data_IF_679861877505
#
_entry.id   IF_679861877505
#
_cell.length_a   1.000
_cell.length_b   1.000
_cell.length_c   1.000
_cell.angle_alpha   90.00
_cell.angle_beta   90.00
_cell.angle_gamma   90.00
#
_symmetry.space_group_name_H-M   'P 1'
#
loop_
_entity.id
_entity.type
_entity.pdbx_description
1 polymer ?
#
# COMPACT_ATOMS: atom_id res chain seq x y z
N UNK A 1 16.14 0.40 27.61
CA UNK A 1 14.93 -1.50 27.49
C UNK A 1 14.88 -0.21 25.72
N UNK A 2 14.04 0.66 25.36
CA UNK A 2 13.52 1.06 24.44
C UNK A 2 14.05 1.13 23.30
N UNK A 3 15.30 1.94 23.31
CA UNK A 3 16.60 1.63 22.59
C UNK A 3 17.12 0.63 21.52
N UNK A 4 17.42 -0.25 22.96
CA UNK A 4 17.66 -1.81 22.27
C UNK A 4 17.15 -2.55 21.73
N UNK A 5 15.93 -2.49 21.38
CA UNK A 5 14.84 -2.88 20.81
C UNK A 5 14.43 -2.48 19.73
N UNK A 6 14.26 -1.39 19.55
CA UNK A 6 14.73 -1.14 18.09
C UNK A 6 15.65 -0.82 17.36
N UNK A 7 16.63 -1.36 17.49
CA UNK A 7 18.01 -1.76 16.91
C UNK A 7 17.93 -3.21 16.90
N UNK A 8 17.83 -3.98 17.56
CA UNK A 8 17.36 -5.24 17.17
C UNK A 8 16.32 -5.42 16.00
N UNK A 9 15.24 -4.82 16.14
CA UNK A 9 14.30 -4.91 15.63
C UNK A 9 14.57 -4.27 13.75
N UNK A 10 15.31 -3.02 13.84
CA UNK A 10 15.57 -2.44 12.48
C UNK A 10 17.00 -3.60 11.70
N UNK A 11 17.56 -4.31 12.72
CA UNK A 11 18.47 -5.58 12.10
C UNK A 11 17.97 -6.67 11.46
N UNK A 12 17.04 -6.85 12.30
CA UNK A 12 16.02 -7.95 11.50
C UNK A 12 15.54 -7.78 10.15
N UNK A 13 14.47 -5.98 10.27
CA UNK A 13 14.34 -5.76 8.87
C UNK A 13 15.12 -5.42 8.20
N UNK A 14 16.71 -5.16 8.19
CA UNK A 14 17.75 -5.14 7.25
C UNK A 14 17.66 -6.21 6.61
N UNK A 15 18.02 -7.63 7.24
CA UNK A 15 18.38 -8.85 6.68
C UNK A 15 17.29 -9.08 5.97
N UNK A 16 16.32 -9.15 6.02
CA UNK A 16 14.76 -9.03 5.28
C UNK A 16 14.83 -7.93 3.68
N UNK A 17 15.46 -6.85 4.02
CA UNK A 17 15.87 -6.08 3.21
C UNK A 17 17.16 -6.14 1.95
N UNK A 18 18.01 -7.10 2.82
CA UNK A 18 19.03 -7.46 2.08
C UNK A 18 18.85 -8.87 1.11
N UNK A 19 18.03 -9.08 1.04
CA UNK A 19 17.38 -10.92 0.48
C UNK A 19 16.56 -10.19 -0.59
N UNK A 20 15.94 -9.18 -0.48
CA UNK A 20 14.27 -8.22 -1.14
C UNK A 20 15.34 -8.06 -2.01
N UNK A 21 16.43 -6.95 -2.22
CA UNK A 21 17.08 -5.76 -3.01
C UNK A 21 18.01 -6.99 -3.89
N UNK A 22 18.58 -8.24 -3.40
CA UNK A 22 19.77 -9.03 -4.46
C UNK A 22 18.14 -9.64 -5.15
N UNK A 23 17.15 -9.74 -4.50
CA UNK A 23 16.47 -10.68 -5.92
C UNK A 23 15.53 -9.63 -6.57
N UNK A 24 15.40 -8.56 -6.38
CA UNK A 24 14.61 -7.59 -6.60
C UNK A 24 14.94 -6.28 -6.86
N UNK A 25 16.22 -6.04 -7.26
CA UNK A 25 17.22 -4.91 -7.06
C UNK A 25 16.07 -3.50 -7.97
N UNK A 26 16.01 -2.44 -7.50
CA UNK A 26 15.39 -1.36 -8.45
C UNK A 26 16.12 -0.71 -9.55
N UNK A 27 16.25 -1.61 -10.38
CA UNK A 27 16.52 -1.50 -11.90
C UNK A 27 15.91 -2.40 -12.77
N UNK A 28 15.64 -1.75 -13.95
CA UNK A 28 14.70 -2.41 -15.00
C UNK A 28 15.54 -2.56 -15.87
N UNK A 29 16.06 -4.04 -15.97
CA UNK A 29 16.64 -5.11 -16.65
C UNK A 29 15.56 -6.46 -17.31
N UNK A 30 15.99 -6.55 -18.45
CA UNK A 30 15.03 -7.62 -19.53
C UNK A 30 14.58 -8.72 -18.58
N UNK A 31 15.40 -8.84 -17.50
CA UNK A 31 15.28 -10.14 -16.34
C UNK A 31 14.70 -9.74 -15.48
N UNK A 32 13.89 -9.14 -14.88
CA UNK A 32 13.29 -8.08 -13.29
C UNK A 32 11.99 -8.75 -13.57
N UNK A 33 11.08 -8.69 -14.93
CA UNK A 33 9.55 -9.11 -15.26
C UNK A 33 8.71 -8.78 -13.79
N UNK A 34 8.76 -7.21 -13.61
CA UNK A 34 7.92 -6.45 -12.93
C UNK A 34 6.71 -7.04 -12.78
N UNK A 35 5.85 -7.38 -12.22
CA UNK A 35 4.42 -7.30 -12.47
C UNK A 35 3.79 -6.51 -11.88
N UNK A 36 3.17 -5.23 -12.32
CA UNK A 36 2.44 -3.91 -11.49
C UNK A 36 1.38 -3.98 -10.85
N UNK A 37 1.01 -4.49 -9.52
CA UNK A 37 0.19 -4.61 -8.90
C UNK A 37 -0.07 -3.63 -7.32
N UNK A 38 0.02 -2.67 -7.83
CA UNK A 38 0.13 -1.66 -6.89
C UNK A 38 0.66 -1.80 -5.80
N UNK A 39 0.47 -1.69 -4.38
CA UNK A 39 1.00 -1.93 -3.03
C UNK A 39 0.76 -3.54 -2.74
N UNK A 40 -0.04 -4.11 -3.77
CA UNK A 40 0.15 -5.74 -3.51
C UNK A 40 1.30 -6.41 -3.89
N UNK A 41 1.76 -6.27 -5.34
CA UNK A 41 2.66 -7.00 -5.84
C UNK A 41 3.67 -6.29 -6.80
N UNK A 42 4.89 -5.88 -6.86
CA UNK A 42 5.73 -5.45 -7.58
C UNK A 42 6.76 -3.95 -6.99
N UNK A 43 7.42 -3.24 -7.57
CA UNK A 43 7.93 -2.09 -7.28
C UNK A 43 7.42 -1.40 -6.36
N UNK A 44 6.04 -0.72 -6.47
CA UNK A 44 4.89 -0.01 -5.94
C UNK A 44 4.66 -0.31 -4.35
N UNK A 45 4.74 -1.96 -4.26
CA UNK A 45 4.24 -2.39 -3.24
C UNK A 45 5.68 -2.17 -2.12
N UNK A 46 7.27 -2.51 -3.13
CA UNK A 46 8.00 -2.04 -2.26
C UNK A 46 8.47 -0.44 -2.31
N UNK A 47 8.20 0.08 -2.74
CA UNK A 47 8.14 1.51 -2.57
C UNK A 47 7.84 2.09 -0.93
N UNK A 48 6.34 1.08 -0.88
CA UNK A 48 5.68 1.43 0.04
C UNK A 48 6.09 0.66 1.16
N UNK A 49 6.77 -0.17 1.17
CA UNK A 49 7.54 -0.94 2.57
C UNK A 49 8.63 -0.07 3.05
N UNK A 50 9.37 0.69 2.05
CA UNK A 50 10.98 1.50 2.09
C UNK A 50 10.43 2.64 3.04
N UNK A 51 8.65 3.28 2.07
CA UNK A 51 8.60 4.38 2.73
C UNK A 51 7.90 4.20 4.17
N UNK A 52 6.99 3.43 4.67
CA UNK A 52 6.50 3.15 6.06
C UNK A 52 7.59 2.81 6.64
N UNK A 53 8.93 1.99 6.66
CA UNK A 53 10.52 1.91 7.34
C UNK A 53 10.99 3.48 7.71
N UNK A 54 11.20 4.32 6.59
CA UNK A 54 11.40 5.73 6.58
C UNK A 54 10.41 6.43 7.92
N UNK A 55 9.27 6.28 7.65
CA UNK A 55 8.18 6.67 9.13
C UNK A 55 8.63 6.30 10.57
N UNK A 56 9.15 4.77 10.25
CA UNK A 56 9.52 4.43 11.29
C UNK A 56 10.75 4.89 11.99
N UNK A 57 11.93 4.32 10.79
CA UNK A 57 13.37 4.44 11.32
C UNK A 57 14.16 5.44 10.67
N UNK A 58 13.87 6.93 10.26
CA UNK A 58 13.62 8.22 9.64
C UNK A 58 15.79 7.92 9.29
N UNK A 59 16.32 8.04 10.97
CA UNK A 59 17.43 7.85 10.57
C UNK A 59 18.46 7.08 10.49
N UNK A 60 18.11 5.93 10.00
CA UNK A 60 18.92 4.92 9.74
C UNK A 60 18.72 4.73 7.90
N UNK A 61 19.88 4.28 7.96
CA UNK A 61 20.44 3.69 6.53
C UNK A 61 20.69 1.75 6.12
N UNK A 62 20.20 2.29 4.63
CA UNK A 62 19.98 0.71 4.15
C UNK A 62 21.32 1.04 3.26
N UNK A 63 22.30 -0.19 3.29
CA UNK A 63 23.35 0.34 2.14
C UNK A 63 23.68 1.38 1.95
N UNK A 64 24.03 2.16 3.01
CA UNK A 64 24.45 3.58 2.73
C UNK A 64 23.57 4.70 2.35
N UNK A 65 22.48 4.29 2.55
CA UNK A 65 21.35 5.60 1.11
C UNK A 65 19.85 5.03 2.52
N UNK A 66 19.57 6.19 2.62
CA UNK A 66 18.34 6.89 3.06
C UNK A 66 17.57 5.58 3.23
N UNK A 67 16.20 5.15 3.65
CA UNK A 67 15.32 4.43 3.78
C UNK A 67 14.14 5.03 2.42
N UNK A 68 14.42 6.60 2.34
CA UNK A 68 13.23 7.33 1.86
C UNK A 68 13.83 7.31 -0.01
N UNK A 69 15.02 7.11 0.08
CA UNK A 69 15.98 6.76 -1.06
C UNK A 69 15.76 5.99 -1.61
N UNK A 70 15.30 4.72 -1.24
CA UNK A 70 14.77 3.15 -1.60
C UNK A 70 13.90 3.48 -2.33
N UNK A 71 12.72 4.06 -1.65
CA UNK A 71 11.21 4.06 -1.63
C UNK A 71 11.49 5.03 -2.66
N UNK A 72 11.60 5.80 -3.40
CA UNK A 72 11.96 6.48 -4.53
C UNK A 72 12.26 6.00 -5.78
N UNK A 73 13.65 5.14 -5.31
CA UNK A 73 14.03 4.61 -6.34
C UNK A 73 13.19 2.89 -6.68
N UNK A 74 12.02 2.39 -6.09
CA UNK A 74 11.67 1.68 -6.63
C UNK A 74 10.49 2.49 -7.10
N UNK A 75 9.70 3.48 -6.65
CA UNK A 75 8.81 3.92 -7.16
C UNK A 75 8.87 4.51 -8.93
N UNK A 76 10.04 5.11 -8.81
CA UNK A 76 10.52 5.37 -9.95
C UNK A 76 10.51 3.88 -11.05
N UNK A 77 10.49 2.92 -11.09
CA UNK A 77 9.95 2.07 -12.09
C UNK A 77 8.41 1.56 -12.65
N UNK A 78 7.57 2.72 -11.47
CA UNK A 78 6.21 2.77 -12.28
C UNK A 78 5.95 4.15 -12.77
N UNK A 79 6.58 4.78 -13.27
CA UNK A 79 6.11 5.84 -13.25
C UNK A 79 5.86 6.68 -14.31
N UNK A 80 5.96 5.24 -15.35
CA UNK A 80 5.66 5.86 -16.88
C UNK A 80 3.87 5.30 -16.92
N UNK A 81 3.34 4.58 -15.76
CA UNK A 81 2.03 4.72 -15.44
C UNK A 81 1.64 6.14 -14.87
N UNK A 82 1.77 7.04 -14.34
CA UNK A 82 1.61 7.95 -14.09
C UNK A 82 1.32 9.34 -15.25
N UNK A 83 2.43 9.27 -15.98
CA UNK A 83 2.67 9.96 -17.10
C UNK A 83 1.97 9.61 -18.07
N UNK A 84 0.89 8.73 -18.27
CA UNK A 84 -0.09 8.53 -19.73
C UNK A 84 -1.52 8.44 -19.12
N UNK A 85 -1.80 9.51 -19.49
CA UNK A 85 -3.50 9.58 -18.91
C UNK A 85 -4.02 8.18 -19.73
N UNK A 86 -4.12 7.52 -18.66
CA UNK A 86 -4.82 5.94 -19.04
C UNK A 86 -4.23 5.12 -19.67
N UNK A 87 -3.48 3.90 -19.41
CA UNK A 87 -3.46 3.06 -20.33
C UNK A 87 -4.72 2.42 -20.63
N UNK A 88 -5.40 2.60 -21.12
CA UNK A 88 -6.79 2.43 -21.32
C UNK A 88 -7.05 1.05 -21.72
N UNK A 89 -6.10 0.18 -21.42
CA UNK A 89 -6.64 -1.52 -21.22
C UNK A 89 -5.39 -2.22 -20.61
N UNK A 90 -4.82 -1.26 -19.33
CA UNK A 90 -3.77 -2.80 -18.35
C UNK A 90 -3.77 -2.72 -17.32
N UNK A 91 -5.04 -2.36 -16.68
CA UNK A 91 -5.98 -3.08 -15.25
C UNK A 91 -7.35 -3.11 -15.66
N UNK A 92 -7.69 -3.97 -15.98
CA UNK A 92 -8.65 -4.63 -16.42
C UNK A 92 -8.39 -6.55 -15.65
N UNK A 93 -9.28 -6.47 -14.43
CA UNK A 93 -8.70 -7.88 -14.21
C UNK A 93 -10.44 -8.66 -14.34
N UNK A 94 -10.02 -9.65 -15.57
CA UNK A 94 -11.69 -10.45 -15.98
C UNK A 94 -12.79 -9.69 -16.25
N UNK A 95 -11.99 -8.48 -17.40
CA UNK A 95 -12.80 -7.23 -18.18
C UNK A 95 -13.01 -6.45 -17.10
N UNK A 96 -12.99 -6.46 -16.01
CA UNK A 96 -13.49 -5.00 -14.79
C UNK A 96 -12.69 -4.10 -14.23
N UNK A 97 -12.78 -2.79 -14.63
CA UNK A 97 -11.65 -1.99 -13.94
C UNK A 97 -11.78 -2.15 -12.73
N UNK A 98 -9.78 -2.61 -12.44
CA UNK A 98 -9.64 -2.59 -11.05
C UNK A 98 -9.10 -1.10 -10.56
N UNK A 99 -10.20 -0.91 -9.35
CA UNK A 99 -9.91 0.19 -8.89
C UNK A 99 -9.47 0.53 -7.02
N UNK A 100 -9.02 -1.22 -7.28
CA UNK A 100 -8.57 -1.49 -5.27
C UNK A 100 -6.65 -1.05 -5.53
N UNK A 101 -6.60 -1.56 -4.33
CA UNK A 101 -5.24 -1.67 -4.17
C UNK A 101 -3.94 -1.83 -5.11
N UNK A 102 -4.70 -2.75 -5.86
CA UNK A 102 -3.88 -3.39 -7.07
C UNK A 102 -3.91 -2.72 -7.82
N UNK A 103 -4.93 -1.27 -8.06
CA UNK A 103 -4.45 -0.65 -8.90
C UNK A 103 -3.49 0.11 -8.76
N UNK A 104 -2.44 -0.31 -9.87
CA UNK A 104 -0.99 0.60 -10.22
C UNK A 104 -0.90 2.18 -10.59
N UNK A 105 -1.91 2.43 -10.67
CA UNK A 105 -2.08 4.27 -10.98
C UNK A 105 -2.42 4.98 -9.94
N UNK A 106 -3.41 4.85 -9.27
CA UNK A 106 -3.96 4.84 -7.93
C UNK A 106 -3.54 4.52 -7.04
N UNK A 107 -2.14 3.83 -6.68
CA UNK A 107 -1.61 3.24 -5.49
C UNK A 107 -0.04 4.11 -5.82
N UNK A 108 0.55 4.22 -7.33
CA UNK A 108 1.49 5.51 -7.90
C UNK A 108 0.80 6.40 -7.17
N UNK A 109 -0.25 7.04 -7.50
CA UNK A 109 -0.58 8.66 -7.05
C UNK A 109 -0.85 8.92 -5.23
N UNK A 110 -1.12 7.50 -4.82
CA UNK A 110 -1.41 7.71 -3.39
C UNK A 110 0.43 8.00 -2.40
N UNK A 111 0.59 7.10 -3.04
CA UNK A 111 2.36 6.72 -2.44
C UNK A 111 3.27 8.31 -3.12
N UNK A 112 3.09 8.64 -3.91
CA UNK A 112 3.98 9.58 -4.83
C UNK A 112 3.55 10.62 -4.32
N UNK A 113 1.93 10.66 -3.66
CA UNK A 113 1.49 12.45 -3.04
C UNK A 113 2.45 12.48 -1.81
N UNK A 114 2.53 11.04 -0.81
CA UNK A 114 3.20 11.39 0.27
C UNK A 114 4.64 11.16 0.12
N UNK A 115 5.55 10.81 -0.62
CA UNK A 115 6.64 10.97 -0.71
C UNK A 115 7.43 12.16 -0.73
N UNK A 116 7.06 12.94 -2.09
CA UNK A 116 7.18 14.00 -2.71
C UNK A 116 6.09 14.49 -2.03
N UNK A 117 5.44 14.62 -1.04
CA UNK A 117 4.63 15.66 -0.42
C UNK A 117 3.71 16.67 -1.53
N UNK A 118 3.84 15.97 -2.55
CA UNK A 118 2.85 16.92 -3.43
C UNK A 118 1.30 16.57 -3.51
N UNK A 119 0.54 17.39 -3.26
CA UNK A 119 -0.83 18.24 -3.54
C UNK A 119 -1.27 17.59 -4.80
N UNK A 120 -0.69 17.82 -5.71
CA UNK A 120 -1.47 17.80 -7.04
C UNK A 120 -2.14 16.68 -7.04
N UNK A 121 -0.88 15.19 -6.91
CA UNK A 121 -0.85 13.81 -6.89
C UNK A 121 -2.52 13.23 -6.28
N UNK A 122 -2.49 13.85 -4.61
CA UNK A 122 -3.21 13.60 -4.02
C UNK A 122 -4.60 14.09 -4.67
N UNK A 123 -4.86 15.14 -5.38
CA UNK A 123 -6.06 16.15 -5.88
C UNK A 123 -6.76 15.36 -6.76
N UNK A 124 -5.22 14.71 -7.84
CA UNK A 124 -5.71 13.49 -9.24
C UNK A 124 -6.26 12.12 -8.15
N UNK A 125 -5.48 11.70 -7.42
CA UNK A 125 -6.27 10.28 -6.65
C UNK A 125 -7.82 10.68 -6.40
N UNK A 126 -8.61 11.73 -5.84
CA UNK A 126 -9.41 12.33 -5.47
C UNK A 126 -10.68 12.44 -6.27
N UNK A 127 -9.66 13.09 -7.68
CA UNK A 127 -10.61 13.19 -8.93
C UNK A 127 -11.04 11.81 -9.51
N UNK A 128 -10.17 10.99 -9.28
CA UNK A 128 -10.46 9.68 -10.23
C UNK A 128 -11.63 8.83 -9.20
N UNK A 129 -12.44 9.54 -8.18
CA UNK A 129 -13.46 9.27 -7.67
C UNK A 129 -14.73 9.14 -8.71
N UNK A 130 -15.21 10.08 -9.49
CA UNK A 130 -16.01 9.95 -10.58
C UNK A 130 -16.30 8.67 -11.47
N UNK A 131 -15.04 8.39 -11.91
CA UNK A 131 -14.93 7.21 -12.53
C UNK A 131 -14.59 6.08 -11.81
N UNK A 132 -14.61 5.70 -10.79
CA UNK A 132 -14.45 4.64 -9.80
C UNK A 132 -15.59 4.19 -9.85
N UNK A 133 -16.49 5.45 -9.70
CA UNK A 133 -17.90 5.07 -9.01
C UNK A 133 -19.31 5.19 -10.72
N UNK A 134 -17.98 5.68 -12.11
CA UNK A 134 -19.32 5.43 -12.85
C UNK A 134 -19.01 3.66 -13.56
N UNK A 135 -18.34 2.83 -12.79
CA UNK A 135 -18.19 1.83 -13.43
C UNK A 135 -19.67 0.82 -13.23
N UNK A 136 -20.15 0.14 -13.68
CA UNK A 136 -21.20 -1.09 -13.41
C UNK A 136 -20.61 -2.35 -12.47
N UNK A 137 -19.74 -1.94 -11.76
CA UNK A 137 -18.77 -3.34 -10.78
C UNK A 137 -20.04 -4.44 -10.62
N UNK A 138 -20.64 -5.58 -10.47
CA UNK A 138 -20.92 -6.18 -9.61
C UNK A 138 -20.70 -5.85 -7.93
N UNK A 139 -21.46 -6.46 -6.88
CA UNK A 139 -21.51 -5.53 -5.64
C UNK A 139 -20.33 -6.97 -4.97
N UNK A 140 -19.93 -7.69 -5.28
CA UNK A 140 -18.75 -8.48 -4.88
C UNK A 140 -17.14 -8.09 -5.40
N UNK A 141 -17.49 -7.77 -6.42
CA UNK A 141 -16.11 -6.79 -6.93
C UNK A 141 -16.22 -5.39 -6.21
N UNK A 142 -17.38 -4.41 -6.04
CA UNK A 142 -17.29 -3.04 -5.57
C UNK A 142 -16.67 -3.67 -3.88
N UNK A 143 -16.67 -4.61 -3.62
CA UNK A 143 -16.39 -4.73 -2.05
C UNK A 143 -14.76 -5.27 -1.64
N UNK A 144 -14.36 -5.71 -2.92
CA UNK A 144 -12.97 -6.20 -3.45
C UNK A 144 -11.88 -5.14 -2.47
N UNK A 145 -10.91 -5.62 -1.45
CA UNK A 145 -9.97 -4.78 -1.38
C UNK A 145 -8.89 -4.19 -2.09
N UNK A 146 -8.64 -5.81 -2.61
CA UNK A 146 -7.58 -5.94 -3.29
C UNK A 146 -7.93 -4.82 -5.22
N UNK A 147 -9.23 -5.22 -5.55
CA UNK A 147 -9.49 -4.91 -7.23
C UNK A 147 -10.91 -3.95 -6.78
N UNK A 148 -11.31 -3.81 -5.74
CA UNK A 148 -12.62 -2.88 -6.05
C UNK A 148 -12.66 -1.69 -5.04
N UNK A 149 -13.51 -1.07 -4.99
CA UNK A 149 -13.74 0.60 -4.42
C UNK A 149 -13.28 0.73 -2.94
N UNK A 150 -13.79 -0.52 -1.93
CA UNK A 150 -12.58 -0.85 -0.91
C UNK A 150 -11.39 -0.53 -1.39
N UNK A 151 -10.80 -1.00 -1.97
CA UNK A 151 -9.33 -0.58 -2.12
C UNK A 151 -8.92 0.77 -2.32
N UNK A 152 -9.67 1.21 -3.35
CA UNK A 152 -9.79 2.56 -3.52
C UNK A 152 -9.78 3.97 -2.15
N UNK A 153 -11.05 3.88 -1.65
CA UNK A 153 -11.31 3.93 -0.11
C UNK A 153 -10.18 4.13 0.68
N UNK A 154 -9.37 3.06 0.59
CA UNK A 154 -8.11 2.42 1.32
C UNK A 154 -6.92 3.68 1.29
N UNK A 155 -6.55 3.84 -0.28
CA UNK A 155 -5.48 4.85 -0.59
C UNK A 155 -6.16 6.08 -0.64
N UNK A 156 -7.41 6.39 -0.67
CA UNK A 156 -7.96 7.55 -0.61
C UNK A 156 -7.70 7.91 1.27
N UNK A 157 -8.00 7.11 1.69
CA UNK A 157 -7.89 7.51 3.59
C UNK A 157 -6.34 7.22 4.28
N UNK A 158 -6.01 6.43 3.57
CA UNK A 158 -3.97 6.51 3.62
C UNK A 158 -3.67 7.99 3.06
N UNK A 159 -3.47 8.69 2.29
CA UNK A 159 -2.94 10.02 2.13
C UNK A 159 -3.98 10.70 2.81
N UNK A 160 -5.65 11.08 3.54
CA UNK A 160 -5.98 12.02 3.93
C UNK A 160 -5.44 11.96 5.43
N UNK A 161 -5.32 10.14 6.28
CA UNK A 161 -4.09 10.49 7.49
C UNK A 161 -3.08 10.75 7.25
N UNK A 162 -2.26 10.87 6.71
CA UNK A 162 -0.76 11.50 6.70
C UNK A 162 -0.57 12.61 6.14
N UNK A 163 -1.52 13.90 5.39
CA UNK A 163 -2.31 14.72 5.41
C UNK A 163 -3.09 16.01 6.37
N UNK A 164 -3.37 15.00 7.09
CA UNK A 164 -4.24 15.42 8.46
C UNK A 164 -2.94 15.79 9.61
N UNK A 165 -2.06 14.79 10.10
CA UNK A 165 -1.11 15.24 10.77
C UNK A 165 0.32 15.83 10.30
N UNK A 166 -0.13 16.66 9.30
CA UNK A 166 1.00 17.46 9.10
C UNK A 166 1.11 18.97 9.33
N UNK A 167 1.39 19.94 9.89
CA UNK A 167 1.24 21.10 10.56
C UNK A 167 1.65 22.00 9.03
N UNK A 168 0.33 22.87 8.94
CA UNK A 168 0.11 23.94 8.20
C UNK A 168 -1.29 23.99 7.52
N UNK A 169 -1.93 25.17 7.42
CA UNK A 169 -3.07 26.00 7.10
C UNK A 169 -4.06 25.52 5.93
N UNK A 170 -3.46 25.09 4.89
CA UNK A 170 -3.74 25.07 3.85
C UNK A 170 -4.28 23.93 3.21
N UNK A 171 -4.36 22.87 4.34
CA UNK A 171 -4.59 20.87 3.64
C UNK A 171 -6.15 21.22 4.06
N UNK A 172 -6.93 22.33 4.32
CA UNK A 172 -8.61 22.02 4.37
C UNK A 172 -9.14 21.20 3.65
N UNK A 173 -8.81 21.81 2.52
CA UNK A 173 -9.24 22.01 1.07
C UNK A 173 -8.98 20.81 0.47
N UNK A 174 -7.57 20.22 0.58
CA UNK A 174 -7.67 18.98 -0.13
C UNK A 174 -7.70 17.77 0.75
N UNK A 175 -8.13 18.02 2.23
CA UNK A 175 -8.62 16.64 3.14
C UNK A 175 -9.78 16.68 2.85
N UNK A 176 -10.72 17.91 2.55
CA UNK A 176 -12.28 17.88 2.87
C UNK A 176 -12.47 17.21 1.10
N UNK A 177 -11.46 17.22 0.03
CA UNK A 177 -11.62 16.61 -1.09
C UNK A 177 -11.45 15.17 -1.42
N UNK A 178 -10.56 14.75 -0.02
CA UNK A 178 -10.63 13.29 0.18
C UNK A 178 -11.77 12.53 0.40
N UNK A 179 -12.04 13.35 1.98
CA UNK A 179 -12.86 13.14 2.28
C UNK A 179 -14.26 12.93 1.40
N UNK A 180 -14.63 13.68 0.82
CA UNK A 180 -16.03 13.69 -0.19
C UNK A 180 -15.31 12.70 -1.05
N UNK A 181 -14.92 12.36 -1.66
CA UNK A 181 -14.41 11.47 -2.53
C UNK A 181 -14.65 10.30 -1.86
N UNK A 182 -14.01 9.81 -0.64
CA UNK A 182 -14.24 8.68 0.50
C UNK A 182 -15.92 7.96 0.37
N UNK A 183 -16.19 9.70 0.91
CA UNK A 183 -18.19 9.52 0.76
C UNK A 183 -18.87 9.24 -0.19
N UNK A 184 -18.48 10.20 -1.50
CA UNK A 184 -19.06 9.44 -2.67
C UNK A 184 -18.73 8.25 -3.05
N UNK A 185 -17.63 7.39 -2.82
CA UNK A 185 -17.62 5.81 -3.07
C UNK A 185 -18.38 5.38 -2.21
N UNK A 186 -18.29 5.43 -0.39
CA UNK A 186 -19.12 5.16 0.39
C UNK A 186 -20.70 4.62 -0.03
N UNK A 187 -21.27 5.94 -0.62
CA UNK A 187 -22.34 5.68 -1.24
C UNK A 187 -22.97 4.73 -2.41
N UNK A 188 -21.65 5.12 -3.23
CA UNK A 188 -21.81 4.31 -4.51
C UNK A 188 -22.00 2.83 -4.15
N UNK A 189 -20.92 2.48 -3.04
CA UNK A 189 -20.78 0.75 -2.51
C UNK A 189 -22.65 0.56 -1.63
N UNK A 190 -22.70 1.50 -1.20
CA UNK A 190 -24.13 1.34 -0.48
C UNK A 190 -25.64 0.72 -1.56
N UNK A 191 -25.28 2.17 -2.63
CA UNK A 191 -26.34 1.44 -3.63
C UNK A 191 -26.19 0.56 -3.96
N UNK A 192 -25.15 -0.67 -4.08
CA UNK A 192 -24.62 -1.79 -5.10
C UNK A 192 -25.09 -2.79 -4.07
N UNK A 193 -24.44 -2.76 -2.58
CA UNK A 193 -24.51 -3.94 -1.91
C UNK A 193 -26.19 -4.00 -1.69
N UNK A 194 -26.49 -5.36 -0.86
CA UNK A 194 -27.56 -6.06 -0.53
C UNK A 194 -27.63 -5.38 1.05
N UNK A 195 -28.53 -4.97 1.44
CA UNK A 195 -29.02 -4.47 3.49
C UNK A 195 -28.33 -5.35 3.88
N UNK A 196 -28.63 -6.61 3.88
CA UNK A 196 -27.85 -8.02 4.81
C UNK A 196 -26.20 -7.43 5.07
N UNK A 197 -25.22 -7.35 3.66
CA UNK A 197 -24.11 -7.48 3.82
C UNK A 197 -23.26 -5.69 3.99
N UNK A 198 -24.33 -4.40 3.98
CA UNK A 198 -24.17 -3.16 4.67
C UNK A 198 -23.80 -3.63 5.93
N UNK A 199 -24.07 -4.08 6.83
CA UNK A 199 -24.36 -3.82 8.29
C UNK A 199 -22.39 -4.59 8.47
N UNK A 200 -22.43 -5.41 8.35
CA UNK A 200 -21.18 -6.04 8.51
C UNK A 200 -19.59 -5.60 7.98
N UNK A 201 -19.89 -4.97 6.65
CA UNK A 201 -19.01 -4.59 5.68
C UNK A 201 -18.19 -3.01 6.23
N UNK A 202 -19.56 -2.45 6.24
CA UNK A 202 -18.99 -0.59 6.85
C UNK A 202 -18.51 -0.49 8.22
N UNK A 203 -19.27 -1.24 9.38
CA UNK A 203 -18.49 -1.89 10.28
C UNK A 203 -17.46 -1.99 10.48
N UNK A 204 -16.69 -2.98 9.81
CA UNK A 204 -15.49 -3.78 9.30
C UNK A 204 -14.44 -2.89 8.45
N UNK A 205 -15.28 -2.55 7.93
CA UNK A 205 -14.26 -1.35 7.16
C UNK A 205 -13.42 0.25 8.07
N UNK A 206 -14.65 0.48 8.73
CA UNK A 206 -14.38 1.32 9.82
C UNK A 206 -13.03 1.08 11.43
N UNK A 207 -13.51 -0.26 11.73
CA UNK A 207 -12.96 -1.22 12.55
C UNK A 207 -11.46 -1.94 12.05
N UNK A 208 -11.11 -2.22 10.82
CA UNK A 208 -10.00 -2.71 10.12
C UNK A 208 -9.49 -1.59 9.58
N UNK A 209 -10.43 -0.45 9.31
CA UNK A 209 -9.56 0.98 9.10
C UNK A 209 -8.98 1.71 10.07
N UNK A 210 -9.71 1.77 11.77
CA UNK A 210 -8.55 1.77 12.95
C UNK A 210 -7.79 0.81 13.21
N UNK A 211 -8.18 -0.98 12.78
CA UNK A 211 -6.95 -1.46 12.96
C UNK A 211 -5.57 -1.82 11.95
N UNK A 212 -6.29 -1.10 10.45
CA UNK A 212 -5.23 -1.35 9.88
C UNK A 212 -4.44 -0.09 9.71
N UNK A 213 -4.90 1.24 10.11
CA UNK A 213 -4.56 2.09 9.99
C UNK A 213 -3.77 2.89 11.60
N UNK A 214 -4.32 2.64 12.31
CA UNK A 214 -4.11 2.96 13.63
C UNK A 214 -2.92 1.82 14.40
N UNK A 215 -3.80 0.55 14.49
CA UNK A 215 -2.69 -0.63 14.68
C UNK A 215 -1.62 -1.59 13.54
N UNK A 216 -0.76 -0.39 12.57
CA UNK A 216 0.53 -0.70 11.65
C UNK A 216 0.40 -2.30 11.75
N UNK A 217 0.14 -2.45 9.87
CA UNK A 217 1.09 -3.21 9.15
C UNK A 217 -0.13 -5.29 9.81
N UNK A 218 -1.02 -4.95 10.32
CA UNK A 218 -1.44 -6.38 9.86
C UNK A 218 -1.49 -7.66 8.69
N UNK A 219 -0.33 -8.23 8.99
CA UNK A 219 0.03 -9.08 7.48
C UNK A 219 -0.25 -9.93 7.42
N UNK A 220 -1.17 -11.02 8.58
CA UNK A 220 -1.73 -12.14 8.46
C UNK A 220 -3.17 -11.77 7.81
N UNK A 221 -3.68 -10.98 7.83
CA UNK A 221 -4.91 -10.49 7.74
C UNK A 221 -5.15 -10.48 6.14
N UNK A 222 -3.72 -10.00 5.38
CA UNK A 222 -3.95 -10.08 3.57
C UNK A 222 -3.05 -11.22 3.21
N UNK A 223 -2.70 -12.48 3.98
CA UNK A 223 -2.48 -13.56 3.27
C UNK A 223 -0.95 -13.67 2.48
N UNK A 224 -0.35 -12.79 3.25
CA UNK A 224 1.21 -12.18 2.61
C UNK A 224 2.13 -13.39 2.49
N UNK A 225 1.73 -14.06 3.48
CA UNK A 225 2.36 -15.20 4.02
C UNK A 225 2.32 -16.97 3.19
N UNK A 226 0.93 -16.59 2.47
CA UNK A 226 1.17 -17.89 1.13
C UNK A 226 1.74 -17.19 -0.59
N UNK A 227 1.27 -15.69 -0.29
CA UNK A 227 1.65 -15.29 -2.10
C UNK A 227 3.12 -14.35 -2.19
N UNK A 228 4.04 -14.87 -1.22
CA UNK A 228 5.63 -14.44 -1.54
C UNK A 228 5.93 -15.65 -1.74
N UNK A 229 5.26 -16.86 -0.93
CA UNK A 229 6.42 -18.26 -1.01
C UNK A 229 5.91 -18.43 -2.69
N UNK A 230 4.83 -18.29 -2.88
CA UNK A 230 4.20 -18.43 -4.51
C UNK A 230 5.05 -17.51 -5.63
N UNK A 231 5.90 -16.96 -5.32
CA UNK A 231 6.38 -16.01 -5.68
C UNK A 231 7.76 -16.16 -5.86
N UNK A 232 8.17 -16.40 -5.10
CA UNK A 232 9.54 -16.74 -4.43
C UNK A 232 10.03 -18.56 -5.15
N UNK A 233 9.29 -19.33 -5.44
CA UNK A 233 9.26 -20.20 -5.67
C UNK A 233 9.48 -20.81 -7.34
N UNK A 234 9.31 -19.76 -8.12
CA UNK A 234 9.60 -19.27 -9.54
C UNK A 234 11.18 -19.09 -9.36
N UNK A 235 11.81 -18.71 -8.79
CA UNK A 235 13.16 -18.37 -9.12
C UNK A 235 14.06 -18.72 -7.42
N UNK A 236 14.45 -19.61 -7.06
CA UNK A 236 15.05 -20.46 -6.09
C UNK A 236 15.92 -19.13 -5.31
N UNK A 237 16.21 -20.01 -3.86
CA UNK A 237 17.36 -21.06 -3.46
C UNK A 237 15.58 -21.94 -2.51
N UNK A 238 16.41 -23.06 -1.96
CA UNK A 238 15.62 -23.60 -0.71
C UNK A 238 14.38 -22.93 0.16
N UNK A 239 12.73 -23.80 0.23
CA UNK A 239 12.09 -22.98 0.68
C UNK A 239 12.16 -23.05 2.48
N UNK A 240 13.38 -23.71 3.03
CA UNK A 240 13.64 -23.16 4.44
C UNK A 240 14.05 -22.25 4.51
N UNK A 241 15.36 -21.58 4.34
CA UNK A 241 16.00 -20.40 5.14
C UNK A 241 14.77 -18.87 4.54
N UNK A 242 13.94 -18.80 3.48
CA UNK A 242 13.39 -18.05 2.61
C UNK A 242 12.25 -18.03 3.65
N UNK A 243 11.63 -19.14 4.33
CA UNK A 243 10.59 -19.20 5.16
C UNK A 243 10.82 -18.83 6.73
N UNK A 244 12.02 -19.12 7.38
CA UNK A 244 12.31 -18.63 8.10
C UNK A 244 12.99 -17.34 8.65
N UNK A 245 13.36 -16.86 7.52
CA UNK A 245 13.78 -14.92 7.51
C UNK A 245 12.16 -14.43 7.18
N UNK A 246 11.31 -14.64 6.42
CA UNK A 246 9.96 -13.89 6.50
C UNK A 246 9.04 -14.08 7.65
N UNK A 247 9.33 -15.21 8.57
CA UNK A 247 8.69 -15.54 9.75
C UNK A 247 9.21 -14.71 10.93
N UNK A 248 10.55 -14.34 10.78
CA UNK A 248 11.30 -13.55 11.90
C UNK A 248 10.80 -12.30 11.51
N UNK A 249 11.20 -11.67 10.20
CA UNK A 249 10.30 -10.29 9.80
C UNK A 249 9.29 -10.16 10.04
N UNK A 250 8.18 -11.19 9.89
CA UNK A 250 6.70 -11.29 10.54
C UNK A 250 6.49 -10.69 12.17
N UNK A 251 7.35 -11.64 12.76
CA UNK A 251 7.05 -11.54 13.79
C UNK A 251 8.42 -10.06 14.75
N UNK A 252 9.50 -9.55 13.93
CA UNK A 252 9.60 -8.26 14.50
C UNK A 252 9.04 -7.35 13.96
N UNK A 253 8.38 -7.80 13.06
CA UNK A 253 7.08 -6.46 12.66
C UNK A 253 6.08 -6.21 13.62
N UNK A 254 5.34 -7.12 14.23
CA UNK A 254 4.67 -7.46 14.90
C UNK A 254 4.96 -6.55 16.69
N UNK A 255 6.18 -6.98 16.80
CA UNK A 255 6.31 -6.95 18.40
C UNK A 255 6.53 -5.04 18.29
N UNK A 256 7.45 -4.91 16.98
CA UNK A 256 7.47 -3.37 16.81
C UNK A 256 6.06 -2.70 16.98
N UNK A 257 5.09 -2.91 16.17
CA UNK A 257 3.89 -2.64 16.23
C UNK A 257 3.23 -2.76 17.51
N UNK A 258 3.16 -4.02 18.31
CA UNK A 258 2.66 -4.11 19.69
C UNK A 258 3.30 -2.59 20.63
N UNK A 259 4.58 -2.64 20.54
CA UNK A 259 5.42 -1.48 21.78
C UNK A 259 5.20 -0.17 20.71
N UNK A 260 5.26 0.39 19.77
CA UNK A 260 4.62 1.54 19.34
C UNK A 260 2.97 1.92 19.85
N UNK A 261 2.21 1.11 20.11
CA UNK A 261 0.96 1.43 20.38
C UNK A 261 0.92 1.74 21.47
N UNK A 262 1.88 1.61 22.33
CA UNK A 262 1.51 1.72 24.02
C UNK A 262 1.16 0.82 24.88
N UNK A 263 0.59 -0.72 24.28
CA UNK A 263 0.17 -2.28 24.97
C UNK A 263 1.68 -2.73 25.40
#
# INVERSE_FOLDING_TARGET
MAAQSNEADFNAAKQFLDVLTVLRPPVQTCSTSWKLLGILSGPTSIAFLFYRLSQTWPDKLFKGQSLLDWAEAYLALGERYTSTPRPKNSQTYHGTINCGTMNEYYSQLALRSLIYDDDSLARALADESSAVNADDHSSEICTNWSIGRIGYIYLLRFVAFHKFRAPESDKGELVRKLLDAITKTEEAIKKKVPDYTKRTMLSDLSEHYDRVVLNHLDWEVFGFRERVTDQMLCCGPSDEDISSLYFQFESSCLRLVQEASGM
#
